data_IF_344067428778
#
_entry.id   IF_344067428778
#
_cell.length_a   1.000
_cell.length_b   1.000
_cell.length_c   1.000
_cell.angle_alpha   90.00
_cell.angle_beta   90.00
_cell.angle_gamma   90.00
#
_symmetry.space_group_name_H-M   'P 1'
#
loop_
_entity.id
_entity.type
_entity.pdbx_description
1 polymer ?
#
# COMPACT_ATOMS: atom_id res chain seq x y z
N UNK A 1 -54.05 4.23 32.30
CA UNK A 1 -52.82 4.95 31.94
C UNK A 1 -51.40 4.11 31.43
N UNK A 2 -51.00 5.01 30.02
CA UNK A 2 -49.75 4.87 29.67
C UNK A 2 -49.49 3.05 29.07
N UNK A 3 -49.81 2.65 27.59
CA UNK A 3 -49.53 2.20 26.33
C UNK A 3 -48.82 3.21 25.44
N UNK A 4 -49.23 4.22 24.73
CA UNK A 4 -48.89 5.12 23.49
C UNK A 4 -47.87 5.78 23.77
N UNK A 5 -47.11 5.83 25.16
CA UNK A 5 -45.65 6.45 24.61
C UNK A 5 -44.43 5.45 24.25
N UNK A 6 -44.46 4.40 24.81
CA UNK A 6 -43.57 3.63 24.78
C UNK A 6 -42.80 3.11 23.31
N UNK A 7 -44.29 2.97 22.22
CA UNK A 7 -43.76 2.39 20.92
C UNK A 7 -43.47 3.46 20.38
N UNK A 8 -43.77 4.75 20.34
CA UNK A 8 -42.50 5.73 20.13
C UNK A 8 -41.12 6.47 20.20
N UNK A 9 -40.84 5.98 21.59
CA UNK A 9 -39.81 6.06 22.07
C UNK A 9 -38.79 5.17 21.60
N UNK A 10 -39.15 4.33 21.63
CA UNK A 10 -38.30 2.80 20.66
C UNK A 10 -38.39 2.80 19.45
N UNK A 11 -38.92 3.49 18.64
CA UNK A 11 -38.71 3.49 17.19
C UNK A 11 -37.83 4.63 17.03
N UNK A 12 -37.53 6.08 18.10
CA UNK A 12 -36.69 6.87 17.70
C UNK A 12 -35.50 7.09 18.01
N UNK A 13 -35.42 5.63 18.90
CA UNK A 13 -33.73 5.29 19.78
C UNK A 13 -33.28 4.13 18.28
N UNK A 14 -33.98 3.27 18.25
CA UNK A 14 -33.27 2.66 16.68
C UNK A 14 -32.81 3.10 15.86
N UNK A 15 -33.20 4.35 15.46
CA UNK A 15 -32.96 5.48 13.85
C UNK A 15 -31.81 6.06 14.12
N UNK A 16 -31.65 6.44 15.99
CA UNK A 16 -30.09 7.19 15.78
C UNK A 16 -28.76 6.06 16.49
N UNK A 17 -29.24 4.88 15.79
CA UNK A 17 -27.92 3.98 16.18
C UNK A 17 -27.68 3.89 14.42
N UNK A 18 -27.77 3.63 13.69
CA UNK A 18 -27.76 3.80 12.20
C UNK A 18 -26.89 4.74 11.69
N UNK A 19 -27.71 6.10 12.12
CA UNK A 19 -25.94 7.11 11.83
C UNK A 19 -24.72 6.93 12.00
N UNK A 20 -24.36 6.68 12.79
CA UNK A 20 -23.17 6.74 13.81
C UNK A 20 -22.45 5.59 12.93
N UNK A 21 -22.73 5.16 11.85
CA UNK A 21 -22.33 3.94 11.19
C UNK A 21 -21.37 4.08 9.83
N UNK A 22 -21.05 5.54 8.57
CA UNK A 22 -20.92 6.04 7.87
C UNK A 22 -19.27 6.19 7.88
N UNK A 23 -18.39 6.31 8.84
CA UNK A 23 -17.18 6.41 8.91
C UNK A 23 -16.58 5.73 8.92
N UNK A 24 -15.21 5.24 8.06
CA UNK A 24 -13.70 4.61 8.63
C UNK A 24 -13.05 5.25 9.40
N UNK A 25 -12.68 4.28 10.29
CA UNK A 25 -12.05 4.33 11.48
C UNK A 25 -10.80 5.50 10.59
N UNK A 26 -9.56 5.80 11.76
CA UNK A 26 -8.49 6.16 11.44
C UNK A 26 -7.73 5.22 10.65
N UNK A 27 -8.04 4.04 11.53
CA UNK A 27 -7.02 2.91 11.15
C UNK A 27 -7.29 2.29 10.18
N UNK A 28 -8.25 2.04 9.38
CA UNK A 28 -8.82 1.63 8.41
C UNK A 28 -8.91 2.68 6.85
N UNK A 29 -8.53 4.12 7.71
CA UNK A 29 -7.81 5.12 6.51
C UNK A 29 -6.36 4.59 6.15
N UNK A 30 -5.83 4.64 7.57
CA UNK A 30 -4.17 4.42 7.19
C UNK A 30 -3.75 2.85 6.52
N UNK A 31 -4.60 1.83 6.87
CA UNK A 31 -4.62 0.59 6.17
C UNK A 31 -4.97 0.58 4.35
N UNK A 32 -5.69 1.24 4.10
CA UNK A 32 -6.36 1.49 2.83
C UNK A 32 -5.47 2.45 1.91
N UNK A 33 -4.92 3.21 3.18
CA UNK A 33 -3.44 4.51 2.31
C UNK A 33 -2.15 3.59 2.14
N UNK A 34 -2.24 2.89 2.72
CA UNK A 34 -1.05 2.20 2.70
C UNK A 34 -0.64 0.68 1.51
N UNK A 35 -2.31 0.29 1.13
CA UNK A 35 -2.38 -0.69 0.63
C UNK A 35 -2.53 -0.04 -0.81
N UNK A 36 -3.01 1.51 -0.98
CA UNK A 36 -2.93 2.10 -2.27
C UNK A 36 -1.56 2.56 -2.59
N UNK A 37 -0.78 2.92 -1.63
CA UNK A 37 0.77 3.00 -2.29
C UNK A 37 1.32 2.05 -2.24
N UNK A 38 1.41 1.18 -1.34
CA UNK A 38 2.15 -0.52 -2.15
C UNK A 38 1.77 -0.58 -3.45
N UNK A 39 -0.19 -1.06 -3.74
CA UNK A 39 -0.20 -1.08 -5.36
C UNK A 39 0.02 -0.43 -6.76
N UNK A 40 0.66 1.07 -6.20
CA UNK A 40 1.14 1.92 -6.98
C UNK A 40 2.70 1.63 -6.78
N UNK A 41 3.36 1.42 -5.96
CA UNK A 41 4.64 0.85 -5.75
C UNK A 41 4.98 -0.08 -6.45
N UNK A 42 4.24 -1.30 -6.43
CA UNK A 42 4.16 -2.72 -7.27
C UNK A 42 4.30 -2.06 -9.38
N UNK A 43 2.98 -1.24 -9.36
CA UNK A 43 2.79 -1.03 -10.43
C UNK A 43 4.02 -0.36 -11.14
N UNK A 44 4.85 0.84 -10.45
CA UNK A 44 5.51 1.56 -10.74
C UNK A 44 7.17 0.94 -10.84
N UNK A 45 7.39 -0.37 -10.47
CA UNK A 45 8.30 -0.97 -10.77
C UNK A 45 7.92 -2.12 -11.69
N UNK A 46 6.89 -2.54 -12.08
CA UNK A 46 6.15 -3.43 -13.75
C UNK A 46 6.33 -2.50 -14.32
N UNK A 47 6.18 -1.33 -14.44
CA UNK A 47 6.57 -0.76 -15.63
C UNK A 47 8.08 -0.47 -15.95
N UNK A 48 9.04 -1.42 -15.17
CA UNK A 48 10.69 -1.07 -15.42
C UNK A 48 11.02 -2.42 -15.88
N UNK A 49 10.30 -3.40 -15.69
CA UNK A 49 10.87 -4.88 -15.62
C UNK A 49 10.20 -5.42 -16.79
N UNK A 50 10.98 -6.85 -17.75
CA UNK A 50 10.95 -7.13 -18.93
C UNK A 50 9.24 -7.65 -18.82
N UNK A 51 9.13 -8.61 -17.60
CA UNK A 51 7.58 -9.42 -17.74
C UNK A 51 7.18 -8.72 -16.45
N UNK A 52 6.30 -7.57 -16.38
CA UNK A 52 5.41 -6.88 -15.59
C UNK A 52 4.38 -8.22 -15.23
N UNK A 53 3.60 -9.16 -15.66
CA UNK A 53 3.07 -10.13 -15.01
C UNK A 53 3.82 -11.21 -13.89
N UNK A 54 4.68 -11.49 -14.38
CA UNK A 54 5.76 -12.15 -14.14
C UNK A 54 6.16 -11.86 -12.12
N UNK A 55 6.52 -10.15 -12.34
CA UNK A 55 6.61 -9.62 -10.85
C UNK A 55 6.07 -10.15 -9.80
N UNK A 56 7.24 -10.67 -9.10
CA UNK A 56 6.65 -11.23 -7.71
C UNK A 56 7.42 -10.32 -6.31
N UNK A 57 6.36 -9.82 -5.60
CA UNK A 57 6.64 -8.65 -4.44
C UNK A 57 6.53 -9.21 -3.33
N UNK A 58 7.57 -9.14 -2.32
CA UNK A 58 7.46 -9.88 -0.81
C UNK A 58 8.21 -8.26 -0.01
N UNK A 59 8.17 -8.54 1.15
CA UNK A 59 8.87 -7.71 2.21
C UNK A 59 8.39 -6.18 1.88
N UNK A 60 7.06 -5.69 1.27
CA UNK A 60 6.84 -4.44 1.45
C UNK A 60 6.14 -3.64 2.59
N UNK A 61 6.90 -2.67 2.50
CA UNK A 61 6.24 -1.37 3.24
C UNK A 61 6.31 -0.14 3.01
N UNK A 62 5.20 1.03 3.58
CA UNK A 62 5.64 2.03 3.15
C UNK A 62 6.12 2.99 4.50
N UNK A 63 7.22 3.18 4.25
CA UNK A 63 8.06 4.10 4.53
C UNK A 63 7.83 5.62 4.82
N UNK A 64 8.87 6.73 4.85
CA UNK A 64 8.79 8.17 5.22
C UNK A 64 8.36 8.78 3.78
N UNK A 65 7.29 9.76 3.74
CA UNK A 65 6.72 10.52 2.71
C UNK A 65 5.93 9.68 1.85
N UNK A 66 5.72 8.64 2.54
CA UNK A 66 4.68 7.72 1.53
C UNK A 66 5.27 6.59 0.38
N UNK A 67 6.90 6.59 0.77
CA UNK A 67 7.42 5.92 -0.40
C UNK A 67 7.23 4.70 0.33
N UNK A 68 6.90 3.66 -0.96
CA UNK A 68 6.79 1.88 -0.96
C UNK A 68 8.15 1.68 -1.25
N UNK A 69 8.60 0.31 -0.11
CA UNK A 69 10.23 -0.42 0.09
C UNK A 69 9.90 -1.41 -0.26
N UNK A 70 10.35 -2.43 -0.57
CA UNK A 70 10.46 -3.89 -0.42
C UNK A 70 11.38 -4.67 -1.29
N UNK A 71 10.65 -5.96 -1.89
CA UNK A 71 11.50 -6.85 -2.87
C UNK A 71 10.52 -6.88 -3.72
N UNK A 72 11.51 -6.81 -5.01
CA UNK A 72 10.69 -7.87 -6.56
C UNK A 72 11.39 -8.63 -6.79
N UNK A 73 10.63 -9.60 -7.49
CA UNK A 73 11.70 -10.44 -8.55
C UNK A 73 10.78 -10.53 -9.96
N UNK A 74 11.51 -10.95 -10.86
CA UNK A 74 11.36 -11.11 -11.95
C UNK A 74 12.08 -10.98 -12.74
N UNK A 75 11.57 -12.05 -14.35
CA UNK A 75 12.33 -12.43 -15.66
C UNK A 75 13.38 -11.50 -16.26
N UNK A 76 14.55 -12.47 -16.71
CA UNK A 76 15.61 -11.44 -17.31
C UNK A 76 14.97 -11.66 -18.95
N UNK A 77 15.67 -11.47 -19.78
CA UNK A 77 15.69 -11.65 -21.10
C UNK A 77 15.88 -12.90 -22.00
N UNK A 78 15.87 -13.69 -20.92
CA UNK A 78 15.84 -15.23 -21.57
C UNK A 78 14.78 -16.20 -20.62
N UNK A 79 13.86 -15.28 -19.74
CA UNK A 79 12.60 -16.11 -19.14
C UNK A 79 13.39 -16.82 -17.02
N UNK A 80 14.56 -16.52 -17.19
CA UNK A 80 14.82 -16.67 -16.05
C UNK A 80 14.59 -15.71 -14.51
N UNK A 81 14.12 -15.82 -13.81
CA UNK A 81 13.93 -15.20 -12.43
C UNK A 81 15.51 -14.60 -11.53
N UNK A 82 15.66 -13.36 -12.08
CA UNK A 82 16.82 -12.95 -11.36
C UNK A 82 17.10 -12.88 -9.43
N UNK A 83 16.10 -13.18 -9.30
CA UNK A 83 16.09 -13.64 -7.46
C UNK A 83 15.47 -12.25 -7.12
N UNK A 84 15.17 -12.66 -5.73
CA UNK A 84 14.92 -10.61 -5.28
C UNK A 84 15.57 -9.71 -5.01
N UNK A 85 15.64 -8.78 -5.36
CA UNK A 85 16.02 -7.30 -5.70
C UNK A 85 15.27 -6.47 -4.57
N UNK A 86 15.90 -5.52 -4.32
CA UNK A 86 15.38 -4.12 -3.35
C UNK A 86 14.81 -3.13 -4.65
N UNK A 87 13.76 -2.40 -3.62
CA UNK A 87 12.97 -1.24 -4.77
C UNK A 87 12.56 -0.36 -3.82
N UNK A 88 12.86 0.87 -4.30
CA UNK A 88 12.32 2.24 -4.12
C UNK A 88 11.32 2.88 -4.69
N UNK A 89 10.15 3.21 -3.78
CA UNK A 89 9.21 3.95 -5.20
C UNK A 89 8.51 4.98 -4.76
N UNK A 90 8.74 6.03 -4.89
CA UNK A 90 7.76 7.25 -4.24
C UNK A 90 6.84 7.72 -5.24
N UNK A 91 7.28 7.49 -6.74
CA UNK A 91 6.09 8.20 -7.49
C UNK A 91 6.76 7.86 -8.91
N UNK A 92 6.16 7.48 -10.03
CA UNK A 92 6.00 6.59 -11.32
C UNK A 92 7.95 7.37 -11.91
N UNK A 93 8.12 8.17 -11.69
CA UNK A 93 9.23 8.46 -12.18
C UNK A 93 10.67 8.52 -11.00
N UNK A 94 10.26 8.16 -9.92
CA UNK A 94 10.84 7.95 -9.05
C UNK A 94 11.04 6.62 -7.90
N UNK A 95 11.10 5.93 -8.89
CA UNK A 95 11.39 4.04 -8.68
C UNK A 95 12.16 3.97 -8.73
N UNK A 96 13.37 3.36 -7.64
CA UNK A 96 15.19 3.02 -8.07
C UNK A 96 14.69 1.57 -7.71
N UNK A 97 15.35 0.82 -8.81
CA UNK A 97 15.51 -0.76 -8.11
C UNK A 97 17.42 -0.55 -8.18
N UNK A 98 17.26 -1.65 -7.63
CA UNK A 98 18.95 -1.73 -6.93
C UNK A 98 19.73 -1.96 -7.41
N UNK A 99 19.29 -3.15 -8.62
CA UNK A 99 20.20 -3.47 -10.00
C UNK A 99 20.41 -2.55 -10.70
N UNK A 100 20.30 -1.43 -11.34
CA UNK A 100 19.77 -0.37 -12.04
C UNK A 100 20.80 1.17 -11.47
N UNK A 101 21.36 1.32 -10.27
CA UNK A 101 22.11 2.59 -9.84
C UNK A 101 23.29 1.46 -8.99
N UNK A 102 23.95 2.26 -8.63
CA UNK A 102 25.39 2.04 -7.57
C UNK A 102 25.15 1.69 -6.06
N UNK A 103 25.29 0.57 -5.62
CA UNK A 103 24.64 -0.01 -4.23
C UNK A 103 25.30 1.79 -3.02
N UNK A 104 25.87 2.44 -2.95
CA UNK A 104 26.18 3.35 -2.24
C UNK A 104 25.14 4.65 -2.46
N UNK A 105 24.84 4.54 -3.63
CA UNK A 105 23.20 5.46 -3.46
C UNK A 105 22.25 4.50 -3.05
N UNK A 106 21.71 3.36 -3.64
CA UNK A 106 20.78 2.92 -3.05
C UNK A 106 20.82 2.58 -1.45
N UNK A 107 21.83 2.52 -0.77
CA UNK A 107 21.65 2.49 0.27
C UNK A 107 21.51 3.30 1.16
N UNK A 108 21.89 4.93 0.62
CA UNK A 108 21.54 6.02 1.22
C UNK A 108 19.91 6.14 0.92
N UNK A 109 19.78 5.98 -0.34
CA UNK A 109 17.91 6.28 -0.67
C UNK A 109 17.04 5.34 0.88
N UNK A 110 17.86 3.76 0.61
CA UNK A 110 16.90 3.00 1.71
C UNK A 110 16.97 3.62 2.75
N UNK A 111 17.89 3.75 3.49
CA UNK A 111 17.90 4.78 5.22
C UNK A 111 17.48 6.04 5.41
N UNK A 112 17.47 6.66 4.22
CA UNK A 112 16.53 7.85 4.35
C UNK A 112 14.78 7.20 3.97
N UNK A 113 14.75 6.68 3.31
CA UNK A 113 13.09 6.86 3.13
C UNK A 113 12.83 4.99 3.48
N UNK A 114 13.16 4.12 3.81
CA UNK A 114 12.84 2.79 4.10
C UNK A 114 12.75 2.35 5.27
N UNK A 115 14.12 2.99 6.08
CA UNK A 115 14.41 2.80 7.66
C UNK A 115 13.44 3.97 8.63
#
# INVERSE_FOLDING_TARGET
MTFANTTRRVAVLALMAVLAACGKSAAEKRQEEAATLTSLGEKYVKEKVREPASAMFRNQVVGKGGATCGEFNAKDAFGAYIGYQRYISVARDLTLLAQDVSPAEFEQNWNQLCR
#
